data_IF_182182304818
#
_entry.id   IF_182182304818
#
_cell.length_a   1.000
_cell.length_b   1.000
_cell.length_c   1.000
_cell.angle_alpha   90.00
_cell.angle_beta   90.00
_cell.angle_gamma   90.00
#
_symmetry.space_group_name_H-M   'P 1'
#
loop_
_entity.id
_entity.type
_entity.pdbx_description
1 polymer ?
#
# COMPACT_ATOMS: atom_id res chain seq x y z
N UNK A 1 4.61 -10.51 -17.89
CA UNK A 1 5.95 -10.78 -17.02
C UNK A 1 5.29 -9.83 -15.92
N UNK A 2 5.83 -10.49 -14.72
CA UNK A 2 6.30 -10.22 -13.01
C UNK A 2 7.40 -9.62 -12.49
N UNK A 3 7.27 -8.53 -11.77
CA UNK A 3 8.99 -7.84 -11.17
C UNK A 3 8.38 -7.49 -9.63
N UNK A 4 9.26 -8.33 -8.58
CA UNK A 4 9.11 -7.34 -7.46
C UNK A 4 10.50 -6.72 -6.76
N UNK A 5 10.43 -5.67 -6.62
CA UNK A 5 11.43 -5.19 -5.84
C UNK A 5 10.95 -4.74 -4.20
N UNK A 6 12.36 -5.54 -3.11
CA UNK A 6 12.08 -5.41 -2.07
C UNK A 6 12.92 -4.25 -1.42
N UNK A 7 12.23 -3.02 -1.10
CA UNK A 7 13.06 -1.48 -0.86
C UNK A 7 12.44 -1.19 0.69
N UNK A 8 13.52 -1.12 1.89
CA UNK A 8 12.85 -0.49 3.17
C UNK A 8 12.48 0.72 2.87
N UNK A 9 11.61 1.14 3.77
CA UNK A 9 10.50 2.55 4.00
C UNK A 9 11.80 3.87 3.53
N UNK A 10 11.00 4.65 3.13
CA UNK A 10 12.08 5.56 3.17
C UNK A 10 13.61 5.80 1.84
N UNK A 11 13.71 4.39 1.50
CA UNK A 11 14.78 4.44 0.32
C UNK A 11 14.54 4.82 -1.16
N UNK A 12 13.11 5.38 -1.31
CA UNK A 12 12.93 6.11 -2.54
C UNK A 12 12.42 5.09 -3.24
N UNK A 13 11.56 4.47 -3.10
CA UNK A 13 10.82 3.63 -3.81
C UNK A 13 9.76 4.53 -5.23
N UNK A 14 9.18 5.52 -4.58
CA UNK A 14 8.65 6.78 -5.56
C UNK A 14 9.30 6.73 -6.53
N UNK A 15 10.76 7.30 -6.36
CA UNK A 15 11.74 8.10 -7.20
C UNK A 15 12.15 6.77 -8.27
N UNK A 16 12.92 5.92 -7.60
CA UNK A 16 12.76 4.32 -8.59
C UNK A 16 11.26 4.25 -9.54
N UNK A 17 10.55 3.92 -9.29
CA UNK A 17 8.92 4.65 -10.21
C UNK A 17 9.00 5.26 -10.97
N UNK A 18 9.39 6.52 -10.40
CA UNK A 18 9.24 7.65 -11.68
C UNK A 18 10.50 7.24 -12.38
N UNK A 19 11.83 7.34 -12.40
CA UNK A 19 13.00 6.49 -13.00
C UNK A 19 12.65 5.86 -13.91
N UNK A 20 12.02 4.58 -13.40
CA UNK A 20 11.54 3.45 -14.63
C UNK A 20 10.63 3.89 -15.93
N UNK A 21 9.39 4.75 -14.62
CA UNK A 21 8.30 5.36 -16.09
C UNK A 21 8.86 6.51 -17.05
N UNK A 22 9.83 7.07 -17.04
CA UNK A 22 10.85 8.25 -17.34
C UNK A 22 11.29 7.83 -18.68
N UNK A 23 12.16 6.20 -18.08
CA UNK A 23 13.18 5.91 -19.37
C UNK A 23 12.15 5.27 -20.25
N UNK A 24 11.24 4.42 -19.66
CA UNK A 24 10.24 3.85 -20.32
C UNK A 24 9.30 4.85 -21.73
N UNK A 25 9.18 6.04 -20.70
CA UNK A 25 7.98 7.14 -21.92
C UNK A 25 9.05 7.64 -22.73
N UNK A 26 10.08 8.24 -22.83
CA UNK A 26 11.35 8.72 -23.42
C UNK A 26 11.61 7.53 -24.54
N UNK A 27 11.94 6.56 -24.08
CA UNK A 27 11.98 5.39 -25.22
C UNK A 27 11.48 4.86 -25.95
N UNK A 28 9.85 5.75 -25.51
CA UNK A 28 8.53 5.11 -26.05
C UNK A 28 8.51 3.44 -26.15
N UNK A 29 9.37 2.94 -24.89
CA UNK A 29 9.05 1.21 -25.07
C UNK A 29 7.62 1.27 -24.63
N UNK A 30 7.41 0.42 -25.71
CA UNK A 30 5.68 -0.30 -25.62
C UNK A 30 5.48 -1.49 -26.14
N UNK A 31 4.44 -3.02 -25.54
CA UNK A 31 4.51 -4.15 -25.48
C UNK A 31 3.99 -4.27 -27.17
N UNK A 32 3.23 -3.56 -27.78
CA UNK A 32 3.12 -3.34 -29.63
C UNK A 32 4.36 -3.31 -29.69
N UNK A 33 4.87 -2.59 -29.72
CA UNK A 33 6.49 -2.87 -30.72
C UNK A 33 8.17 -2.99 -30.39
N UNK A 34 7.52 -3.91 -29.42
CA UNK A 34 8.37 -4.70 -28.08
C UNK A 34 9.42 -5.39 -29.40
N UNK A 35 8.96 -6.41 -30.17
CA UNK A 35 9.66 -7.19 -31.09
C UNK A 35 9.67 -7.12 -32.66
N UNK A 36 9.16 -5.42 -32.81
CA UNK A 36 9.54 -4.69 -34.15
C UNK A 36 10.81 -4.46 -33.95
N UNK A 37 11.62 -4.10 -35.56
CA UNK A 37 12.69 -3.67 -35.96
C UNK A 37 12.28 -2.02 -36.01
N UNK A 38 11.15 -1.87 -36.25
CA UNK A 38 11.32 0.07 -36.38
C UNK A 38 10.89 0.45 -35.87
N UNK A 39 10.71 1.87 -36.01
CA UNK A 39 10.93 2.20 -34.65
C UNK A 39 9.88 2.54 -33.68
N UNK A 40 9.45 2.75 -32.45
CA UNK A 40 8.30 2.61 -32.22
C UNK A 40 7.23 4.05 -32.31
N UNK A 41 6.32 2.64 -32.44
CA UNK A 41 4.69 3.94 -32.88
C UNK A 41 4.30 4.81 -31.85
N UNK A 42 4.27 4.68 -30.48
CA UNK A 42 3.47 5.36 -29.72
C UNK A 42 4.48 4.88 -28.26
N UNK A 43 4.31 6.09 -27.21
CA UNK A 43 4.40 6.36 -25.92
C UNK A 43 3.86 5.15 -25.20
N UNK A 44 4.25 4.56 -23.66
CA UNK A 44 3.83 3.33 -22.94
C UNK A 44 2.67 4.18 -22.65
N UNK A 45 1.94 3.33 -21.93
CA UNK A 45 0.68 3.69 -21.21
C UNK A 45 0.78 2.76 -19.65
N UNK A 46 1.05 3.65 -18.88
CA UNK A 46 1.82 3.12 -17.46
C UNK A 46 0.91 3.39 -16.82
N UNK A 47 0.69 2.57 -15.62
CA UNK A 47 -0.57 2.52 -14.70
C UNK A 47 0.14 2.46 -13.02
N UNK A 48 0.18 3.17 -12.65
CA UNK A 48 0.50 3.43 -11.05
C UNK A 48 -1.17 3.27 -9.95
N UNK A 49 -0.64 2.34 -9.80
CA UNK A 49 -1.88 1.60 -8.64
C UNK A 49 -1.58 1.60 -6.69
N UNK A 50 -2.45 2.60 -6.31
CA UNK A 50 -1.87 2.67 -4.93
C UNK A 50 -2.56 1.88 -3.73
N UNK A 51 -2.66 1.74 -2.65
CA UNK A 51 -3.56 1.29 -1.61
C UNK A 51 -4.16 2.43 -0.92
N UNK A 52 -3.79 3.70 -1.32
CA UNK A 52 -4.65 4.68 -0.27
C UNK A 52 -4.47 6.03 -1.87
N UNK A 53 -5.55 7.24 -1.36
CA UNK A 53 -5.44 7.82 -1.80
C UNK A 53 -4.83 9.18 -2.24
N UNK A 54 -3.95 8.89 -0.76
CA UNK A 54 -3.04 10.44 -0.28
C UNK A 54 -1.78 9.53 -0.69
N UNK A 55 -1.38 8.07 -1.46
CA UNK A 55 -0.18 7.88 -1.91
C UNK A 55 -0.21 7.86 -3.55
N UNK A 56 -1.14 7.70 -3.88
CA UNK A 56 -1.36 8.06 -5.22
C UNK A 56 -1.73 9.46 -5.60
N UNK A 57 -1.97 10.40 -5.10
CA UNK A 57 -1.86 11.46 -4.83
C UNK A 57 -0.22 12.40 -4.96
N UNK A 58 0.12 11.40 -4.07
CA UNK A 58 2.00 11.76 -3.90
C UNK A 58 2.48 11.41 -5.04
N UNK A 59 2.19 10.21 -5.57
CA UNK A 59 2.90 9.80 -6.77
C UNK A 59 2.00 10.62 -7.85
N UNK A 60 1.63 11.07 -8.18
CA UNK A 60 0.94 11.79 -9.15
C UNK A 60 1.98 13.14 -9.05
N UNK A 61 2.02 13.81 -8.03
CA UNK A 61 2.83 15.17 -7.77
C UNK A 61 4.73 14.61 -8.20
N UNK A 62 4.64 13.52 -7.30
CA UNK A 62 6.18 13.11 -7.82
C UNK A 62 6.57 12.99 -9.39
N UNK A 63 5.56 12.87 -10.08
CA UNK A 63 5.80 12.53 -11.64
C UNK A 63 5.50 14.09 -12.55
N UNK A 64 5.12 15.39 -11.70
CA UNK A 64 4.63 16.34 -12.18
C UNK A 64 6.10 16.94 -13.40
N UNK A 65 7.47 16.21 -13.59
CA UNK A 65 8.44 16.29 -14.56
C UNK A 65 8.06 16.12 -15.83
N UNK A 66 6.88 14.73 -16.08
CA UNK A 66 6.11 14.70 -16.97
C UNK A 66 5.18 15.92 -17.89
N UNK A 67 4.82 15.93 -18.87
CA UNK A 67 4.17 16.37 -19.68
C UNK A 67 2.61 16.37 -18.96
N UNK A 68 2.52 17.58 -18.87
CA UNK A 68 1.00 17.76 -18.11
C UNK A 68 -0.45 16.84 -18.96
N UNK A 69 -0.32 17.08 -20.32
CA UNK A 69 -1.16 16.26 -20.96
C UNK A 69 -0.94 14.40 -20.77
N UNK A 70 0.10 13.91 -20.70
CA UNK A 70 0.89 12.81 -20.32
C UNK A 70 0.02 12.23 -18.71
N UNK A 71 -0.02 12.64 -17.79
CA UNK A 71 -0.60 12.36 -16.40
C UNK A 71 -2.21 12.24 -16.36
N UNK A 72 -2.30 11.91 -16.07
CA UNK A 72 -4.11 11.29 -15.58
C UNK A 72 -4.44 10.91 -14.28
N UNK A 73 -5.09 11.91 -13.63
CA UNK A 73 -5.59 10.77 -12.38
C UNK A 73 -6.90 10.31 -12.37
N UNK A 74 -7.36 9.19 -11.79
CA UNK A 74 -8.30 8.44 -12.00
C UNK A 74 -9.53 8.41 -10.92
N UNK A 75 -10.12 8.92 -11.04
CA UNK A 75 -10.96 9.33 -10.04
C UNK A 75 -12.49 9.21 -10.32
N UNK A 76 -13.55 8.38 -9.16
CA UNK A 76 -14.81 8.07 -9.22
C UNK A 76 -15.34 9.14 -9.60
N UNK A 77 -15.43 10.54 -9.14
CA UNK A 77 -16.22 11.49 -9.45
C UNK A 77 -16.20 11.99 -10.70
N UNK A 78 -14.56 12.11 -10.97
CA UNK A 78 -14.52 12.52 -12.15
C UNK A 78 -15.16 11.65 -13.57
N UNK A 79 -15.32 10.51 -13.20
CA UNK A 79 -15.99 9.01 -14.20
C UNK A 79 -17.12 8.98 -14.19
N UNK A 80 -17.96 9.61 -13.01
CA UNK A 80 -19.43 9.68 -12.80
C UNK A 80 -19.73 10.75 -13.66
N UNK A 81 -18.97 11.72 -13.60
CA UNK A 81 -19.39 13.26 -14.14
C UNK A 81 -19.14 13.09 -15.48
N UNK A 82 -17.86 12.47 -16.45
CA UNK A 82 -18.38 12.39 -17.63
C UNK A 82 -18.62 11.43 -18.73
N UNK A 83 -19.10 10.56 -17.34
CA UNK A 83 -19.86 8.88 -17.64
C UNK A 83 -18.85 7.89 -18.22
N UNK A 84 -17.15 7.74 -18.32
CA UNK A 84 -16.39 7.24 -19.08
C UNK A 84 -14.96 7.25 -17.98
N UNK A 85 -14.22 6.37 -18.16
CA UNK A 85 -13.40 6.07 -17.85
C UNK A 85 -12.04 6.67 -18.89
N UNK A 86 -10.95 7.69 -18.07
CA UNK A 86 -9.94 8.50 -19.18
C UNK A 86 -9.10 7.30 -19.88
N UNK A 87 -8.86 7.78 -20.97
CA UNK A 87 -8.32 7.00 -21.99
C UNK A 87 -7.03 7.69 -22.69
N UNK A 88 -6.90 9.26 -22.73
CA UNK A 88 -6.35 10.14 -23.11
C UNK A 88 -4.95 10.11 -22.24
N UNK A 89 -3.22 10.07 -22.36
CA UNK A 89 -2.82 9.92 -21.66
C UNK A 89 -2.01 8.77 -21.75
N UNK A 90 -0.76 8.62 -20.59
CA UNK A 90 0.58 8.06 -20.72
C UNK A 90 0.68 7.47 -19.16
N UNK A 91 0.65 8.14 -18.01
CA UNK A 91 0.26 7.71 -17.01
C UNK A 91 -0.63 7.94 -15.91
N UNK A 92 -1.50 6.87 -15.74
CA UNK A 92 -2.38 6.84 -14.69
C UNK A 92 -2.01 6.28 -13.60
N UNK A 93 -2.67 7.34 -12.59
CA UNK A 93 -2.38 7.27 -10.99
C UNK A 93 -3.98 7.02 -10.87
N UNK A 94 -4.28 5.56 -9.92
CA UNK A 94 -5.67 5.02 -8.98
C UNK A 94 -5.72 4.53 -8.29
N UNK A 95 -6.35 4.40 -7.17
CA UNK A 95 -5.80 3.26 -5.91
C UNK A 95 -7.11 1.74 -6.50
N UNK A 96 -6.71 0.75 -6.00
CA UNK A 96 -7.26 -0.69 -6.05
C UNK A 96 -9.25 -0.02 -6.03
N UNK A 97 -9.94 0.41 -5.11
CA UNK A 97 -10.78 0.69 -4.21
C UNK A 97 -11.86 1.29 -5.74
N UNK A 98 -10.79 2.52 -6.27
CA UNK A 98 -11.52 3.11 -7.45
C UNK A 98 -11.82 2.08 -8.59
N UNK A 99 -10.71 1.54 -9.02
CA UNK A 99 -10.78 0.46 -10.40
C UNK A 99 -12.06 -0.60 -10.03
N UNK A 100 -12.00 -1.06 -8.82
CA UNK A 100 -13.15 -1.83 -8.02
C UNK A 100 -14.93 -1.15 -8.19
N UNK A 101 -14.83 0.02 -8.16
CA UNK A 101 -16.01 0.14 -7.84
C UNK A 101 -16.24 0.60 -9.31
N UNK A 102 -17.51 0.78 -9.38
CA UNK A 102 -18.55 1.09 -10.39
C UNK A 102 -19.32 0.03 -10.59
N UNK A 103 -20.93 0.83 -11.16
CA UNK A 103 -22.19 0.10 -11.24
C UNK A 103 -22.57 0.27 -12.72
N UNK A 104 -23.24 -0.81 -13.32
CA UNK A 104 -23.99 -0.97 -14.36
C UNK A 104 -25.67 -0.02 -14.55
N UNK A 105 -25.79 0.48 -15.68
CA UNK A 105 -27.50 1.15 -15.17
C UNK A 105 -28.11 0.26 -14.45
N UNK A 106 -28.49 -0.93 -14.45
CA UNK A 106 -29.26 -1.50 -14.05
C UNK A 106 -28.97 -1.68 -11.73
N UNK A 107 -27.56 -1.23 -11.54
CA UNK A 107 -26.99 -1.08 -10.16
C UNK A 107 -26.39 -2.41 -10.11
N UNK A 108 -26.26 -3.18 -11.04
CA UNK A 108 -25.00 -3.99 -10.99
C UNK A 108 -23.76 -3.87 -10.91
N UNK A 109 -22.53 -4.52 -10.28
CA UNK A 109 -21.08 -4.40 -9.81
C UNK A 109 -20.35 -3.95 -10.87
N UNK A 110 -19.76 -3.18 -11.76
CA UNK A 110 -19.16 -2.98 -12.93
C UNK A 110 -18.01 -2.15 -12.76
N UNK A 111 -16.75 -3.02 -12.46
CA UNK A 111 -15.94 -2.14 -12.12
C UNK A 111 -14.97 -1.69 -12.79
N UNK A 112 -14.89 -0.64 -12.61
CA UNK A 112 -14.05 0.32 -14.23
C UNK A 112 -12.98 0.00 -14.56
N UNK A 113 -12.04 -0.93 -14.30
CA UNK A 113 -11.21 -1.53 -14.92
C UNK A 113 -11.70 -1.98 -16.01
N UNK A 114 -12.88 -2.51 -15.65
CA UNK A 114 -13.08 -3.40 -17.05
C UNK A 114 -13.89 -2.54 -18.36
N UNK A 115 -13.76 -1.35 -18.55
CA UNK A 115 -13.71 0.08 -19.48
C UNK A 115 -12.44 -0.01 -20.13
N UNK A 116 -11.35 -0.53 -19.75
CA UNK A 116 -10.87 -0.57 -20.49
C UNK A 116 -10.21 -1.99 -21.66
N UNK A 117 -9.74 -2.08 -22.58
CA UNK A 117 -8.65 -3.59 -23.15
C UNK A 117 -8.09 -3.42 -21.99
N UNK A 118 -8.26 -5.05 -22.08
CA UNK A 118 -6.61 -5.87 -21.17
C UNK A 118 -5.54 -5.73 -21.21
N UNK A 119 -5.63 -5.50 -22.61
CA UNK A 119 -4.31 -4.66 -23.18
C UNK A 119 -3.63 -3.40 -23.48
N UNK A 120 -5.10 -2.68 -22.79
CA UNK A 120 -4.61 -1.17 -22.49
C UNK A 120 -3.34 -0.32 -22.33
N UNK A 121 -2.98 -1.02 -20.88
CA UNK A 121 -1.43 -0.86 -19.88
C UNK A 121 -0.37 -1.50 -20.80
N UNK A 122 0.45 -1.11 -20.84
CA UNK A 122 2.29 -1.63 -21.33
C UNK A 122 2.72 -1.67 -19.53
N UNK A 123 2.90 -0.85 -18.76
CA UNK A 123 3.20 -1.73 -17.91
C UNK A 123 2.39 -1.00 -16.40
N UNK A 124 2.45 -1.65 -15.27
CA UNK A 124 1.43 -1.35 -13.90
C UNK A 124 2.85 -1.51 -13.16
N UNK A 125 2.58 -0.52 -12.31
CA UNK A 125 3.57 0.11 -11.03
C UNK A 125 2.45 -0.63 -9.82
N UNK A 126 2.88 -1.30 -9.03
CA UNK A 126 2.11 -1.42 -7.67
C UNK A 126 2.58 -1.40 -6.31
N UNK A 127 2.38 -0.03 -5.50
CA UNK A 127 2.81 0.19 -4.23
C UNK A 127 2.43 -0.11 -3.13
N UNK A 128 2.86 -1.07 -2.42
CA UNK A 128 2.84 -1.45 -1.31
C UNK A 128 2.22 -2.94 -1.51
N UNK A 129 2.69 -3.59 -2.50
CA UNK A 129 1.92 -4.62 -3.19
C UNK A 129 1.83 -6.06 -2.20
N UNK A 130 2.16 -5.93 -0.92
CA UNK A 130 1.70 -6.39 0.29
C UNK A 130 0.81 -6.27 0.75
N UNK A 131 -0.31 -5.06 0.66
CA UNK A 131 -1.08 -5.13 1.07
C UNK A 131 -2.24 -5.24 0.12
N UNK A 132 -3.16 -6.43 0.88
CA UNK A 132 -4.49 -6.56 0.47
C UNK A 132 -4.60 -8.02 2.01
N UNK A 133 -5.74 -7.64 2.76
CA UNK A 133 -6.50 -8.03 3.49
C UNK A 133 -7.06 -9.23 2.56
N UNK A 134 -7.69 -10.36 3.62
CA UNK A 134 -8.30 -11.29 3.59
C UNK A 134 -9.33 -10.94 2.33
N UNK A 135 -10.12 -9.96 2.63
CA UNK A 135 -11.37 -9.58 2.03
C UNK A 135 -10.73 -8.64 0.53
N UNK A 136 -9.81 -8.19 0.21
CA UNK A 136 -9.41 -7.33 -0.67
C UNK A 136 -8.45 -8.09 -1.34
N UNK A 137 -8.30 -9.37 -1.34
CA UNK A 137 -7.28 -10.09 -1.69
C UNK A 137 -7.75 -10.72 -3.42
N UNK A 138 -8.95 -10.92 -3.35
CA UNK A 138 -10.06 -11.36 -4.57
C UNK A 138 -9.98 -10.14 -5.41
N UNK A 139 -9.70 -8.88 -4.93
CA UNK A 139 -10.16 -7.61 -5.89
C UNK A 139 -9.07 -7.19 -6.74
N UNK A 140 -7.81 -7.14 -5.58
CA UNK A 140 -6.41 -6.18 -6.36
C UNK A 140 -6.34 -7.27 -7.32
N UNK A 141 -5.88 -8.66 -7.30
CA UNK A 141 -5.65 -10.02 -8.10
C UNK A 141 -6.15 -9.81 -9.43
N UNK A 142 -7.76 -9.53 -9.36
CA UNK A 142 -8.70 -9.62 -10.43
C UNK A 142 -8.11 -8.39 -11.33
N UNK A 143 -8.01 -7.33 -11.26
CA UNK A 143 -7.43 -6.34 -11.87
C UNK A 143 -6.02 -6.46 -12.24
N UNK A 144 -4.83 -7.68 -11.44
CA UNK A 144 -3.81 -7.50 -12.34
C UNK A 144 -3.58 -9.18 -13.23
N UNK A 145 -4.48 -9.75 -13.40
CA UNK A 145 -5.35 -10.73 -14.45
C UNK A 145 -5.62 -10.36 -15.04
N UNK A 146 -6.79 -9.72 -15.07
CA UNK A 146 -7.34 -8.91 -16.29
C UNK A 146 -6.35 -8.28 -17.15
N UNK A 147 -5.36 -7.34 -16.38
CA UNK A 147 -4.18 -6.81 -17.49
C UNK A 147 -2.91 -7.46 -17.67
N UNK A 148 -2.79 -8.85 -17.47
CA UNK A 148 -2.34 -9.53 -17.72
C UNK A 148 -1.26 -9.35 -18.67
N UNK A 149 -1.41 -9.23 -19.41
CA UNK A 149 -0.41 -8.34 -21.06
C UNK A 149 0.48 -7.91 -20.35
N UNK A 150 0.32 -6.77 -19.52
CA UNK A 150 1.45 -5.81 -18.76
C UNK A 150 2.48 -6.25 -18.26
N UNK A 151 3.12 -5.46 -18.33
CA UNK A 151 4.59 -5.61 -17.22
C UNK A 151 4.22 -5.23 -15.50
N UNK A 152 3.89 -6.30 -14.98
CA UNK A 152 3.60 -5.88 -13.65
C UNK A 152 4.91 -5.47 -12.99
N UNK A 153 5.31 -4.39 -12.03
CA UNK A 153 6.06 -4.20 -11.07
C UNK A 153 5.51 -3.86 -9.63
N UNK A 154 6.20 -5.16 -8.34
CA UNK A 154 5.60 -4.64 -7.32
C UNK A 154 6.62 -3.95 -6.76
N UNK A 155 6.34 -3.20 -6.00
CA UNK A 155 6.96 -2.33 -4.93
C UNK A 155 6.79 -2.74 -3.70
N UNK A 156 7.30 -3.40 -2.57
CA UNK A 156 7.27 -3.42 -1.22
C UNK A 156 8.22 -2.82 -0.30
N UNK A 157 8.13 -2.69 0.98
CA UNK A 157 8.89 -2.97 1.87
C UNK A 157 9.00 -4.24 2.56
N UNK A 158 8.35 -4.92 2.95
CA UNK A 158 7.53 -5.93 3.62
C UNK A 158 6.76 -6.81 3.01
N UNK A 159 7.37 -7.83 2.03
CA UNK A 159 6.67 -9.02 1.21
C UNK A 159 6.21 -9.51 1.89
N UNK A 160 4.76 -10.28 2.45
CA UNK A 160 4.68 -10.82 2.92
C UNK A 160 4.84 -12.40 2.44
N UNK A 161 4.70 -13.60 3.41
CA UNK A 161 5.21 -14.80 3.10
C UNK A 161 4.22 -15.94 3.64
N UNK A 162 3.14 -15.82 4.55
CA UNK A 162 2.23 -16.03 5.30
C UNK A 162 1.33 -15.45 5.08
N UNK A 163 -0.23 -16.58 5.63
CA UNK A 163 -1.75 -15.64 5.87
C UNK A 163 -2.18 -15.00 3.95
N UNK A 164 -2.58 -15.82 3.66
CA UNK A 164 -3.65 -15.41 2.04
C UNK A 164 -3.17 -14.48 1.69
N UNK A 165 -2.04 -14.08 1.41
CA UNK A 165 -1.25 -12.66 0.94
C UNK A 165 -0.07 -13.26 0.04
N UNK A 166 0.57 -14.04 -0.34
CA UNK A 166 1.91 -14.62 -0.66
C UNK A 166 2.11 -13.62 -1.53
N UNK A 167 2.64 -12.44 -1.62
CA UNK A 167 3.55 -11.77 -2.32
C UNK A 167 4.52 -12.27 -3.53
N UNK A 168 5.53 -13.40 -2.74
CA UNK A 168 6.13 -14.19 -3.88
C UNK A 168 5.41 -15.12 -4.81
N UNK A 169 4.08 -15.42 -4.35
CA UNK A 169 3.58 -16.89 -5.50
C UNK A 169 2.86 -16.12 -6.57
N UNK A 170 2.76 -14.48 -6.27
CA UNK A 170 2.39 -14.06 -7.48
C UNK A 170 3.76 -13.22 -8.30
N UNK A 171 4.40 -12.56 -7.56
CA UNK A 171 5.52 -11.79 -8.57
C UNK A 171 6.71 -12.63 -8.70
N UNK A 172 6.72 -13.85 -8.12
CA UNK A 172 8.20 -14.76 -7.73
C UNK A 172 8.97 -14.02 -6.24
N UNK A 173 10.26 -14.28 -6.54
CA UNK A 173 11.64 -13.87 -5.82
C UNK A 173 11.90 -12.21 -6.28
N UNK A 174 12.30 -11.41 -5.27
CA UNK A 174 12.39 -10.53 -5.66
C UNK A 174 13.78 -10.05 -6.68
N UNK A 175 13.63 -9.38 -7.65
CA UNK A 175 14.97 -9.16 -8.61
C UNK A 175 15.94 -8.14 -8.06
N UNK A 176 15.13 -7.50 -6.79
CA UNK A 176 16.41 -6.62 -6.16
C UNK A 176 15.90 -6.50 -4.37
N UNK A 177 16.56 -6.61 -3.53
CA UNK A 177 16.29 -6.15 -2.07
C UNK A 177 17.47 -5.39 -1.54
N UNK A 178 16.89 -4.02 -1.09
CA UNK A 178 17.38 -3.60 -0.21
C UNK A 178 17.39 -3.08 0.65
N UNK A 179 17.35 -3.77 2.04
CA UNK A 179 16.78 -3.93 3.30
C UNK A 179 17.24 -2.96 3.83
N UNK A 180 16.28 -2.39 5.57
CA UNK A 180 16.44 -1.30 6.21
C UNK A 180 18.17 -1.49 6.55
N UNK A 181 18.69 -2.62 7.04
CA UNK A 181 20.37 -2.85 7.31
C UNK A 181 20.65 -2.13 6.17
N UNK A 182 20.60 -2.29 5.06
CA UNK A 182 21.64 -1.45 3.87
C UNK A 182 21.20 -0.25 3.51
N UNK A 183 20.05 0.22 4.22
CA UNK A 183 19.72 1.50 4.06
C UNK A 183 20.16 2.61 5.43
N UNK A 184 20.21 1.27 6.40
CA UNK A 184 21.41 2.01 7.54
C UNK A 184 22.68 2.14 7.19
N UNK A 185 23.33 1.39 6.63
CA UNK A 185 24.40 1.17 6.24
C UNK A 185 25.08 2.01 5.38
N UNK A 186 24.39 2.43 4.42
CA UNK A 186 24.48 3.41 3.53
C UNK A 186 24.09 4.98 3.64
N UNK A 187 23.79 4.68 4.84
CA UNK A 187 23.18 6.18 5.35
C UNK A 187 23.00 7.01 4.83
N UNK A 188 21.97 6.68 4.41
CA UNK A 188 20.16 6.76 3.98
C UNK A 188 19.40 6.73 4.81
N UNK A 189 19.02 5.80 5.73
CA UNK A 189 18.11 5.43 6.86
C UNK A 189 19.01 5.74 8.49
N UNK A 190 18.20 6.41 9.42
CA UNK A 190 18.79 6.41 10.20
C UNK A 190 18.78 5.29 10.82
N UNK A 191 20.25 4.97 12.27
CA UNK A 191 19.98 3.75 13.28
C UNK A 191 19.40 4.39 13.98
N UNK A 192 18.72 3.28 14.79
CA UNK A 192 17.44 2.82 15.96
C UNK A 192 18.25 2.20 16.80
N UNK A 193 16.99 2.77 18.09
CA UNK A 193 17.31 1.87 19.44
C UNK A 193 16.31 0.99 19.83
N UNK A 194 16.12 -0.16 19.70
CA UNK A 194 14.47 -0.71 20.50
C UNK A 194 15.02 -0.92 21.77
N UNK A 195 14.16 -0.51 22.66
CA UNK A 195 13.64 -0.54 24.09
C UNK A 195 12.86 -1.36 24.15
N UNK A 196 12.49 -2.70 24.51
CA UNK A 196 11.55 -2.95 25.02
C UNK A 196 10.89 -2.88 26.22
N UNK A 197 9.86 -2.57 26.98
CA UNK A 197 9.41 -2.46 28.19
C UNK A 197 8.08 -3.09 28.36
N UNK A 198 8.89 -4.70 29.23
CA UNK A 198 7.60 -5.44 29.60
C UNK A 198 7.21 -4.98 30.74
N UNK A 199 5.75 -5.17 30.93
CA UNK A 199 5.09 -4.88 32.62
C UNK A 199 4.42 -6.11 33.27
N UNK A 200 4.34 -6.22 34.59
CA UNK A 200 4.09 -7.45 35.25
C UNK A 200 2.74 -7.33 34.65
N UNK A 201 1.93 -6.49 33.99
CA UNK A 201 0.58 -6.32 33.77
C UNK A 201 0.29 -6.80 32.61
N UNK A 202 0.63 -7.42 32.11
CA UNK A 202 0.88 -8.01 30.32
C UNK A 202 0.19 -9.49 30.54
N UNK A 203 -0.46 -9.98 31.41
CA UNK A 203 -0.91 -11.26 31.68
C UNK A 203 -2.05 -10.84 32.61
N UNK A 204 -3.47 -10.68 32.26
CA UNK A 204 -4.39 -10.42 33.19
C UNK A 204 -5.76 -11.49 32.77
N UNK A 205 -6.50 -11.65 34.30
CA UNK A 205 -7.70 -12.15 34.41
C UNK A 205 -8.86 -11.40 34.82
N UNK A 206 -9.77 -11.29 33.90
CA UNK A 206 -10.75 -9.85 33.97
C UNK A 206 -11.26 -10.60 35.63
N UNK A 207 -11.76 -8.76 35.81
CA UNK A 207 -12.64 -8.87 37.07
C UNK A 207 -13.83 -8.16 36.93
N UNK A 208 -14.83 -8.34 37.79
CA UNK A 208 -16.57 -7.28 36.94
C UNK A 208 -15.96 -5.90 37.07
N UNK A 209 -14.83 -5.39 37.71
CA UNK A 209 -14.65 -3.78 37.70
C UNK A 209 -14.09 -3.32 36.46
N UNK A 210 -13.57 -3.89 35.51
CA UNK A 210 -12.69 -3.64 34.27
C UNK A 210 -14.14 -2.81 33.27
N UNK A 211 -13.39 -1.93 32.61
CA UNK A 211 -14.19 -1.21 31.51
C UNK A 211 -14.11 -2.03 30.25
N UNK A 212 -15.03 -2.32 29.79
CA UNK A 212 -15.23 -3.64 28.47
C UNK A 212 -15.17 -2.44 27.57
N UNK A 213 -14.66 -2.64 26.62
CA UNK A 213 -14.50 -1.41 24.96
C UNK A 213 -15.29 -1.86 24.05
N UNK A 214 -14.94 -3.84 23.41
CA UNK A 214 -15.88 -4.20 22.40
C UNK A 214 -16.19 -5.80 23.11
N UNK A 215 -16.97 -6.45 22.23
CA UNK A 215 -17.60 -7.51 22.68
C UNK A 215 -18.11 -8.04 23.46
N UNK A 216 -18.28 -9.54 24.08
CA UNK A 216 -18.61 -9.95 25.41
C UNK A 216 -17.13 -10.83 26.25
N UNK A 217 -17.26 -10.31 27.49
CA UNK A 217 -16.65 -11.30 27.91
C UNK A 217 -16.91 -12.68 28.68
N UNK A 218 -16.11 -13.69 28.69
CA UNK A 218 -15.96 -14.75 29.06
C UNK A 218 -15.46 -15.13 30.42
N UNK A 219 -16.44 -14.77 31.23
CA UNK A 219 -15.31 -15.29 32.77
C UNK A 219 -14.26 -16.27 32.95
N UNK A 220 -13.18 -15.97 33.46
CA UNK A 220 -11.94 -16.77 33.54
C UNK A 220 -11.21 -17.12 32.34
N UNK A 221 -11.42 -16.62 31.21
CA UNK A 221 -10.42 -16.19 29.94
C UNK A 221 -9.69 -15.28 30.87
N UNK A 222 -8.31 -15.81 30.21
CA UNK A 222 -6.90 -15.22 30.21
C UNK A 222 -7.04 -14.33 29.13
N UNK A 223 -6.75 -12.84 29.20
CA UNK A 223 -6.54 -11.83 28.02
C UNK A 223 -5.29 -11.69 27.79
N UNK A 224 -4.33 -11.62 26.49
CA UNK A 224 -3.28 -11.25 26.30
C UNK A 224 -3.30 -9.72 25.99
N UNK A 225 -1.96 -9.65 25.78
CA UNK A 225 -1.34 -8.23 25.39
C UNK A 225 -1.98 -7.67 24.00
N UNK A 226 -2.27 -8.19 23.42
CA UNK A 226 -3.10 -7.94 21.73
C UNK A 226 -4.69 -7.71 22.28
N UNK A 227 -5.26 -7.77 22.76
CA UNK A 227 -6.53 -7.71 23.56
C UNK A 227 -6.84 -6.64 24.18
N UNK A 228 -6.00 -6.07 24.85
CA UNK A 228 -5.78 -4.73 25.03
C UNK A 228 -6.27 -3.81 24.92
N UNK A 229 -6.89 -2.75 25.27
CA UNK A 229 -7.75 -1.35 24.00
C UNK A 229 -8.17 -1.65 23.18
N UNK A 230 -8.59 -2.86 23.07
CA UNK A 230 -9.47 -3.30 21.78
C UNK A 230 -10.82 -4.19 22.13
N UNK A 231 -10.50 -5.18 23.79
CA UNK A 231 -11.46 -5.51 24.27
C UNK A 231 -11.68 -5.43 25.14
N UNK A 232 -10.98 -5.36 26.14
CA UNK A 232 -10.92 -4.15 27.87
C UNK A 232 -9.99 -3.48 27.94
N UNK A 233 -10.11 -2.10 28.58
CA UNK A 233 -9.65 -1.10 28.65
C UNK A 233 -9.54 -0.77 30.33
N UNK A 234 -7.83 -1.11 30.70
CA UNK A 234 -7.70 -0.80 31.82
C UNK A 234 -7.02 0.46 32.47
N UNK A 235 -7.68 1.84 32.42
CA UNK A 235 -6.79 3.10 33.22
C UNK A 235 -5.58 3.13 33.61
N UNK A 236 -6.08 2.31 34.94
CA UNK A 236 -4.29 2.48 35.59
C UNK A 236 -3.12 1.95 35.00
N UNK A 237 -3.64 0.78 34.18
CA UNK A 237 -2.25 0.18 33.56
C UNK A 237 -1.97 0.81 32.24
N UNK A 238 -2.72 1.67 31.42
CA UNK A 238 -2.34 2.50 30.86
C UNK A 238 -1.76 3.96 31.16
N UNK A 239 -2.69 5.07 32.37
CA UNK A 239 -1.67 5.59 32.77
C UNK A 239 -0.11 5.01 33.51
N UNK A 240 -0.04 3.96 33.99
CA UNK A 240 1.40 3.48 34.01
C UNK A 240 1.96 3.05 33.08
N UNK A 241 1.64 2.80 32.16
CA UNK A 241 2.70 2.52 30.93
C UNK A 241 2.77 3.80 29.83
N UNK A 242 1.84 4.78 30.19
CA UNK A 242 2.35 6.35 29.71
C UNK A 242 3.72 7.35 30.94
N UNK A 243 3.16 6.82 32.02
CA UNK A 243 4.88 7.31 33.59
C UNK A 243 5.64 6.25 33.03
N UNK A 244 5.29 5.28 32.60
CA UNK A 244 7.11 4.77 32.17
C UNK A 244 7.58 5.14 30.96
N UNK A 245 6.73 5.32 29.37
CA UNK A 245 7.33 5.77 28.32
C UNK A 245 7.36 7.47 28.47
N UNK A 246 7.27 8.05 29.04
CA UNK A 246 7.56 9.41 29.61
C UNK A 246 8.83 9.54 30.24
N UNK A 247 9.37 8.59 30.87
CA UNK A 247 10.33 8.68 31.39
C UNK A 247 11.86 7.98 30.88
N UNK A 248 10.99 7.86 29.53
CA UNK A 248 12.46 7.02 28.68
C UNK A 248 12.53 8.09 27.68
N UNK A 249 12.17 9.21 27.60
CA UNK A 249 11.74 10.55 26.42
C UNK A 249 12.43 11.42 27.49
N UNK A 250 13.34 12.53 26.60
CA UNK A 250 13.00 13.92 26.79
C UNK A 250 12.25 15.16 26.36
N UNK A 251 11.56 15.59 27.25
CA UNK A 251 10.19 16.47 26.65
C UNK A 251 9.95 17.25 26.07
N UNK A 252 11.47 17.40 24.75
CA UNK A 252 11.45 18.47 23.39
C UNK A 252 11.84 17.18 22.43
N UNK A 253 12.05 15.81 22.64
CA UNK A 253 11.65 15.18 21.51
C UNK A 253 10.68 14.91 20.30
N UNK A 254 11.10 14.69 19.57
CA UNK A 254 9.38 14.61 19.10
C UNK A 254 9.46 13.54 18.95
N UNK A 255 8.06 13.19 19.36
CA UNK A 255 7.42 11.64 19.28
C UNK A 255 6.29 11.52 18.81
N UNK A 256 6.46 9.57 18.14
CA UNK A 256 5.05 9.20 18.04
C UNK A 256 4.65 8.13 18.52
N UNK A 257 3.28 8.44 19.12
CA UNK A 257 2.84 7.19 19.69
C UNK A 257 1.49 6.46 18.52
N UNK A 258 1.41 4.95 18.79
CA UNK A 258 0.52 4.34 18.17
C UNK A 258 -0.26 3.95 19.00
N UNK A 259 -1.40 3.99 19.01
CA UNK A 259 -2.74 3.51 19.78
C UNK A 259 -3.56 2.68 19.09
N UNK A 260 -3.85 1.47 19.89
CA UNK A 260 -4.82 0.78 19.43
C UNK A 260 -5.84 0.82 18.13
N UNK A 261 -6.72 2.14 18.80
CA UNK A 261 -7.69 2.53 18.27
C UNK A 261 -7.93 4.36 18.55
N UNK A 262 -8.86 4.59 17.35
CA UNK A 262 -8.79 6.54 17.89
C UNK A 262 -9.18 6.77 19.20
N UNK A 263 -10.40 5.95 19.82
CA UNK A 263 -10.74 6.28 20.94
C UNK A 263 -9.67 5.96 22.45
N UNK A 264 -8.53 5.45 21.87
CA UNK A 264 -7.43 5.13 22.47
C UNK A 264 -6.51 6.28 22.60
N UNK A 265 -6.36 6.91 21.55
CA UNK A 265 -5.56 8.12 21.44
C UNK A 265 -6.28 9.38 22.22
#
# INVERSE_FOLDING_TARGET
ERILLTLATGTGKTFIAFQLAWKLFYSRWNLTDRNSSSAPSRRPRILFLADRNILANQAYNAFSAFPDDALVRIEPDDIRKKGKVPKNGNLFFTIFQTFMSGQSKDGEPAPYFGEYPSDFFDFIIIDECHRGGANDESNWRGILDYFAPAVQLGLTATPKRKDNVDTYAYFGEPVFVYSLKDGINDGFLTPFRVKQIATTLDDYVYTPDDTLVEGEIEAGKRYEEKDFNKIIEIPEREAHRVKLFLSQIHPNEKTIVFCATQLHA
#
